data_IF_340493929460
#
_entry.id   IF_340493929460
#
_cell.length_a   1.000
_cell.length_b   1.000
_cell.length_c   1.000
_cell.angle_alpha   90.00
_cell.angle_beta   90.00
_cell.angle_gamma   90.00
#
_symmetry.space_group_name_H-M   'P 1'
#
loop_
_entity.id
_entity.type
_entity.pdbx_description
1 polymer ?
#
# COMPACT_ATOMS: atom_id res chain seq x y z
N UNK A 1 -16.72 4.65 10.04
CA UNK A 1 -17.97 4.02 8.48
C UNK A 1 -17.51 3.02 7.58
N UNK A 2 -16.18 2.64 8.35
CA UNK A 2 -15.71 1.02 7.96
C UNK A 2 -15.72 0.26 9.30
N UNK A 3 -16.62 -0.99 9.19
CA UNK A 3 -16.78 -1.90 10.01
C UNK A 3 -15.27 -3.19 9.34
N UNK A 4 -14.96 -3.44 10.84
CA UNK A 4 -13.66 -4.59 10.66
C UNK A 4 -14.93 -5.60 10.79
N UNK A 5 -14.16 -6.48 9.30
CA UNK A 5 -15.03 -7.79 9.22
C UNK A 5 -13.80 -9.13 9.84
N UNK A 6 -14.61 -10.19 10.23
CA UNK A 6 -13.77 -11.21 10.40
C UNK A 6 -13.66 -12.01 9.14
N UNK A 7 -12.83 -13.20 8.81
CA UNK A 7 -12.25 -13.85 8.22
C UNK A 7 -13.08 -14.50 7.63
N UNK A 8 -14.78 -15.15 8.24
CA UNK A 8 -15.05 -16.41 8.31
C UNK A 8 -16.44 -15.68 8.16
N UNK A 9 -16.23 -14.62 7.67
CA UNK A 9 -17.24 -13.93 7.14
C UNK A 9 -17.57 -12.96 5.41
N UNK A 10 -17.46 -14.19 4.71
CA UNK A 10 -17.01 -13.95 3.18
C UNK A 10 -17.89 -13.51 2.75
N UNK A 11 -19.11 -13.36 3.13
CA UNK A 11 -20.09 -13.21 1.87
C UNK A 11 -20.42 -11.46 2.16
N UNK A 12 -20.46 -11.39 3.38
CA UNK A 12 -19.99 -9.90 4.04
C UNK A 12 -19.42 -9.02 3.38
N UNK A 13 -17.95 -9.48 3.67
CA UNK A 13 -16.64 -9.35 2.99
C UNK A 13 -17.16 -8.75 1.63
N UNK A 14 -17.53 -9.90 0.16
CA UNK A 14 -17.38 -9.94 -0.73
C UNK A 14 -18.10 -8.49 -0.87
N UNK A 15 -19.78 -8.57 -0.18
CA UNK A 15 -20.73 -7.40 -0.42
C UNK A 15 -20.17 -6.36 -0.28
N UNK A 16 -19.61 -5.97 1.07
CA UNK A 16 -18.76 -4.69 1.78
C UNK A 16 -17.89 -4.17 0.35
N UNK A 17 -17.22 -4.89 0.24
CA UNK A 17 -15.73 -4.92 -1.24
C UNK A 17 -16.61 -4.16 -2.43
N UNK A 18 -17.64 -5.07 -2.94
CA UNK A 18 -18.30 -4.83 -4.16
C UNK A 18 -18.82 -3.09 -4.18
N UNK A 19 -19.57 -3.20 -2.74
CA UNK A 19 -20.27 -1.68 -2.90
C UNK A 19 -19.08 -0.41 -2.51
N UNK A 20 -18.25 -0.84 -1.46
CA UNK A 20 -17.23 0.54 -1.48
C UNK A 20 -16.31 0.24 -2.07
N UNK A 21 -15.25 -0.66 -2.60
CA UNK A 21 -14.24 -0.75 -3.25
C UNK A 21 -13.03 -0.63 -2.14
N UNK A 22 -13.20 -0.87 -0.75
CA UNK A 22 -12.08 -1.27 -0.08
C UNK A 22 -12.91 -1.77 0.88
N UNK A 23 -12.51 -2.66 2.14
CA UNK A 23 -13.06 -3.80 2.97
C UNK A 23 -11.78 -3.80 4.09
N UNK A 24 -12.20 -3.96 5.03
CA UNK A 24 -10.97 -4.36 6.56
C UNK A 24 -11.07 -5.65 7.14
N UNK A 25 -10.40 -6.53 7.54
CA UNK A 25 -10.33 -8.14 7.48
C UNK A 25 -10.03 -7.88 8.86
N UNK A 26 -10.21 -7.69 9.97
CA UNK A 26 -9.63 -8.08 11.29
C UNK A 26 -8.55 -9.43 11.36
N UNK A 27 -7.65 -9.85 12.41
CA UNK A 27 -7.42 -10.51 12.84
C UNK A 27 -6.65 -11.69 11.95
N UNK A 28 -6.43 -11.57 10.89
CA UNK A 28 -5.67 -11.84 10.20
C UNK A 28 -4.08 -12.68 10.19
N UNK A 29 -3.77 -11.56 11.28
CA UNK A 29 -2.21 -12.44 11.73
C UNK A 29 -3.00 -12.15 13.49
N UNK A 30 -1.68 -13.03 14.40
CA UNK A 30 -1.75 -13.20 15.71
C UNK A 30 -0.80 -12.41 16.22
N UNK A 31 -1.34 -11.44 17.36
CA UNK A 31 0.13 -10.59 17.92
C UNK A 31 1.13 -10.79 17.79
N UNK A 32 1.66 -11.89 18.25
CA UNK A 32 3.05 -12.56 17.82
C UNK A 32 3.03 -12.02 16.56
N UNK A 33 2.97 -12.84 15.80
CA UNK A 33 2.88 -12.22 14.30
C UNK A 33 3.49 -10.78 14.05
N UNK A 34 2.38 -9.97 14.06
CA UNK A 34 2.02 -8.34 13.75
C UNK A 34 3.76 -7.84 14.99
N UNK A 35 3.94 -8.00 16.05
CA UNK A 35 5.93 -8.11 16.91
C UNK A 35 6.82 -8.38 15.95
N UNK A 36 6.30 -9.36 15.31
CA UNK A 36 7.61 -10.18 14.76
C UNK A 36 7.94 -9.02 12.96
N UNK A 37 6.74 -8.64 12.89
CA UNK A 37 6.96 -8.00 11.95
C UNK A 37 7.74 -6.44 12.36
N UNK A 38 6.62 -5.74 13.07
CA UNK A 38 7.24 -4.70 13.45
C UNK A 38 8.84 -4.66 14.12
N UNK A 39 9.16 -6.03 14.51
CA UNK A 39 10.59 -6.07 14.89
C UNK A 39 11.32 -5.92 13.21
N UNK A 40 10.53 -6.84 12.30
CA UNK A 40 11.75 -6.80 10.91
C UNK A 40 11.92 -5.61 10.58
N UNK A 41 10.78 -4.56 10.57
CA UNK A 41 10.46 -3.15 10.12
C UNK A 41 12.10 -2.15 11.31
N UNK A 42 11.32 -2.22 12.31
CA UNK A 42 12.94 -1.49 13.00
C UNK A 42 14.28 -2.05 12.65
N UNK A 43 14.57 -3.18 12.36
CA UNK A 43 15.35 -4.09 12.13
C UNK A 43 15.71 -3.42 10.41
N UNK A 44 15.27 -3.53 9.77
CA UNK A 44 15.21 -2.85 8.04
C UNK A 44 15.68 -1.30 7.90
N UNK A 45 15.16 -1.03 9.17
CA UNK A 45 15.43 0.85 9.42
C UNK A 45 16.64 0.49 9.71
N UNK A 46 17.25 -0.32 10.64
CA UNK A 46 18.71 -0.22 11.63
C UNK A 46 20.05 -0.66 10.35
N UNK A 47 19.75 -1.46 9.13
CA UNK A 47 20.41 -2.05 8.48
C UNK A 47 20.74 -1.12 7.22
N UNK A 48 19.59 -0.42 6.63
CA UNK A 48 19.76 -0.01 4.87
C UNK A 48 19.72 1.55 5.99
N UNK A 49 19.29 2.12 6.61
CA UNK A 49 19.34 3.22 6.58
C UNK A 49 20.08 4.40 7.31
N UNK A 50 19.78 3.54 8.70
CA UNK A 50 20.40 4.18 10.24
C UNK A 50 20.70 3.31 11.47
N UNK A 51 21.77 2.58 11.37
CA UNK A 51 22.15 1.84 12.68
C UNK A 51 22.01 2.13 13.85
N UNK A 52 21.55 3.77 13.96
CA UNK A 52 22.12 4.07 15.54
C UNK A 52 20.46 4.27 15.95
N UNK A 53 19.47 3.85 14.76
CA UNK A 53 17.85 4.31 14.71
C UNK A 53 17.69 3.63 16.25
N UNK A 54 16.77 3.88 17.23
CA UNK A 54 15.76 3.16 18.35
C UNK A 54 14.65 3.54 18.11
N UNK A 55 13.89 2.45 18.19
CA UNK A 55 12.25 2.04 18.29
C UNK A 55 11.33 3.47 19.36
N UNK A 56 12.45 3.55 21.32
CA UNK A 56 12.22 4.10 21.80
C UNK A 56 12.61 5.75 22.27
N UNK A 57 13.58 5.92 21.10
CA UNK A 57 14.25 7.21 21.02
C UNK A 57 13.89 8.04 20.19
N UNK A 58 12.91 9.10 19.87
CA UNK A 58 12.00 9.34 18.82
C UNK A 58 13.56 10.65 18.37
N UNK A 59 14.60 10.90 18.97
CA UNK A 59 15.85 11.80 18.52
C UNK A 59 16.24 11.15 17.66
N UNK A 60 16.58 9.79 17.42
CA UNK A 60 17.08 8.92 16.72
C UNK A 60 16.26 8.92 15.65
N UNK A 61 15.21 9.37 14.71
CA UNK A 61 14.80 9.86 14.18
C UNK A 61 14.40 10.24 12.99
N UNK A 62 15.16 11.72 13.56
CA UNK A 62 15.26 13.31 12.81
C UNK A 62 16.51 12.75 11.96
N UNK A 63 17.65 11.84 12.30
CA UNK A 63 18.61 11.50 11.46
C UNK A 63 18.55 10.39 10.14
N UNK A 64 18.93 11.04 9.34
CA UNK A 64 18.78 9.43 8.17
C UNK A 64 17.71 8.69 8.36
N UNK A 65 16.30 9.16 8.47
CA UNK A 65 15.29 8.56 8.24
C UNK A 65 14.77 8.81 6.76
N UNK A 66 14.17 7.47 6.21
CA UNK A 66 14.24 7.00 4.92
C UNK A 66 13.55 7.89 3.77
N UNK A 67 13.85 8.47 2.49
CA UNK A 67 13.25 8.78 1.74
C UNK A 67 11.33 8.05 1.47
N UNK A 68 10.50 9.12 0.71
CA UNK A 68 8.90 8.95 0.50
C UNK A 68 8.40 8.67 1.88
N UNK A 69 8.86 9.00 2.93
CA UNK A 69 8.21 8.89 4.59
C UNK A 69 7.23 9.72 4.63
N UNK A 70 7.24 11.18 3.79
CA UNK A 70 6.50 11.89 4.27
C UNK A 70 4.87 11.52 3.24
N UNK A 71 5.01 9.98 2.89
CA UNK A 71 3.89 9.46 1.71
C UNK A 71 3.72 7.65 2.77
N UNK A 72 4.52 8.18 3.60
CA UNK A 72 4.39 6.63 4.35
C UNK A 72 5.32 5.49 4.19
N UNK A 73 5.86 5.49 3.45
CA UNK A 73 6.86 4.91 2.66
C UNK A 73 8.35 4.64 3.35
N UNK A 74 9.06 3.64 3.45
CA UNK A 74 10.21 3.80 3.44
C UNK A 74 11.17 3.07 2.57
N UNK A 75 11.33 4.33 2.01
CA UNK A 75 12.69 4.38 0.56
C UNK A 75 12.09 3.69 -0.57
N UNK A 76 12.93 2.75 -1.52
CA UNK A 76 12.66 1.65 -2.68
C UNK A 76 13.11 0.53 -2.32
N UNK A 77 13.61 0.18 -1.16
CA UNK A 77 14.25 -0.82 -1.67
C UNK A 77 12.57 -2.03 -1.22
N UNK A 78 13.41 -3.12 -1.48
CA UNK A 78 12.16 -3.98 -0.98
C UNK A 78 12.52 -4.91 0.29
N UNK A 79 10.95 -4.91 0.72
CA UNK A 79 11.28 -5.68 2.61
C UNK A 79 10.86 -6.84 2.47
N UNK A 80 12.34 -8.03 1.71
CA UNK A 80 12.24 -9.09 2.30
C UNK A 80 12.65 -9.62 2.84
N UNK A 81 12.52 -9.54 4.48
CA UNK A 81 12.74 -9.80 5.93
C UNK A 81 11.91 -11.51 6.19
N UNK A 82 12.65 -12.33 6.82
CA UNK A 82 11.45 -13.13 6.93
C UNK A 82 10.40 -13.71 7.07
N UNK A 83 9.62 -12.28 8.24
CA UNK A 83 8.28 -12.36 8.66
C UNK A 83 7.65 -11.41 7.41
N UNK A 84 8.23 -10.66 6.95
CA UNK A 84 8.00 -10.37 5.50
C UNK A 84 7.44 -11.31 4.62
N UNK A 85 8.20 -12.44 4.35
CA UNK A 85 7.72 -13.16 3.64
C UNK A 85 6.59 -14.84 4.08
N UNK A 86 6.51 -14.92 5.52
CA UNK A 86 5.67 -15.45 6.06
C UNK A 86 4.68 -14.95 6.54
N UNK A 87 4.19 -13.50 6.39
CA UNK A 87 2.96 -12.83 6.03
C UNK A 87 2.24 -13.27 4.72
N UNK A 88 3.26 -12.90 3.41
CA UNK A 88 2.60 -13.27 2.34
C UNK A 88 2.33 -14.27 1.90
N UNK A 89 2.53 -15.37 3.02
CA UNK A 89 2.07 -16.81 2.68
C UNK A 89 1.28 -17.67 3.67
N UNK A 90 0.97 -16.73 4.66
CA UNK A 90 -0.39 -16.71 5.76
C UNK A 90 -1.73 -17.38 5.23
N UNK A 91 -2.27 -18.20 5.54
CA UNK A 91 -3.17 -18.84 5.04
C UNK A 91 -4.49 -17.88 5.38
N UNK A 92 -4.49 -16.85 6.11
CA UNK A 92 -5.32 -15.61 6.37
C UNK A 92 -5.68 -14.76 5.24
N UNK A 93 -4.21 -14.44 4.88
CA UNK A 93 -3.96 -13.33 4.17
C UNK A 93 -4.20 -14.23 2.64
N UNK A 94 -3.59 -15.62 2.50
CA UNK A 94 -4.35 -15.68 1.46
C UNK A 94 -6.02 -15.91 1.22
N UNK A 95 -6.32 -15.94 2.11
CA UNK A 95 -7.92 -16.52 2.12
C UNK A 95 -8.99 -15.27 2.08
N UNK A 96 -8.31 -14.13 2.65
CA UNK A 96 -8.76 -12.99 2.02
C UNK A 96 -8.38 -12.25 0.92
N UNK A 97 -7.66 -12.62 0.43
CA UNK A 97 -7.12 -12.30 -1.40
C UNK A 97 -8.04 -13.09 -2.30
N UNK A 98 -8.02 -14.91 -1.92
CA UNK A 98 -9.10 -15.49 -2.54
C UNK A 98 -10.29 -15.70 -2.63
N UNK A 99 -11.03 -14.81 -1.57
CA UNK A 99 -12.28 -14.04 -1.60
C UNK A 99 -12.24 -13.26 -2.27
N UNK A 100 -11.41 -11.89 -2.56
CA UNK A 100 -11.65 -11.09 -3.07
C UNK A 100 -11.78 -10.54 -4.61
N UNK A 101 -10.66 -11.74 -4.81
CA UNK A 101 -10.29 -12.08 -6.31
C UNK A 101 -11.31 -12.92 -6.81
N UNK A 102 -11.62 -14.21 -5.92
CA UNK A 102 -12.80 -15.29 -6.64
C UNK A 102 -11.90 -16.53 -7.52
N UNK A 103 -10.88 -16.39 -6.84
CA UNK A 103 -10.02 -17.72 -7.70
C UNK A 103 -9.10 -18.46 -6.72
N UNK A 104 -8.22 -19.11 -7.05
CA UNK A 104 -7.18 -19.74 -5.97
C UNK A 104 -5.67 -19.73 -6.63
N UNK A 105 -5.31 -19.43 -7.64
CA UNK A 105 -3.73 -18.80 -8.04
C UNK A 105 -3.85 -17.67 -8.32
N UNK A 106 -3.40 -17.55 -6.58
CA UNK A 106 -2.28 -16.02 -6.27
C UNK A 106 -1.31 -15.91 -6.76
N UNK A 107 -0.94 -14.62 -7.21
CA UNK A 107 0.68 -14.33 -7.39
C UNK A 107 1.10 -13.38 -6.24
N UNK A 108 2.32 -13.68 -5.50
CA UNK A 108 2.24 -13.04 -4.40
C UNK A 108 3.42 -11.43 -4.95
N UNK A 109 3.23 -10.52 -4.59
CA UNK A 109 4.02 -9.25 -4.96
C UNK A 109 5.30 -9.08 -3.47
N UNK A 110 6.53 -8.55 -4.67
CA UNK A 110 7.08 -8.39 -3.59
C UNK A 110 7.09 -7.10 -3.56
N UNK A 111 6.44 -6.21 -2.17
CA UNK A 111 6.45 -4.51 -1.82
C UNK A 111 7.30 -4.40 -0.82
N UNK A 112 7.25 -2.97 -0.49
CA UNK A 112 8.09 -1.69 0.26
C UNK A 112 7.70 -2.35 1.41
N UNK A 113 8.21 -2.03 2.83
CA UNK A 113 7.66 -1.38 4.03
C UNK A 113 7.33 0.16 4.60
N UNK A 114 6.16 0.64 5.24
CA UNK A 114 5.55 1.51 5.74
C UNK A 114 6.14 1.24 7.31
N UNK A 115 5.86 2.89 7.54
CA UNK A 115 6.09 3.70 8.88
C UNK A 115 6.18 4.77 8.80
N UNK A 116 4.58 5.57 9.99
CA UNK A 116 4.28 7.09 9.37
C UNK A 116 5.12 7.23 11.22
N UNK A 117 5.66 8.81 11.23
CA UNK A 117 6.23 9.03 12.34
C UNK A 117 5.15 9.64 13.48
N UNK A 118 5.16 9.92 14.70
CA UNK A 118 4.00 10.83 15.42
C UNK A 118 4.23 12.07 15.26
N UNK A 119 3.45 13.21 15.51
CA UNK A 119 3.41 14.73 14.53
C UNK A 119 3.15 15.08 16.24
N UNK A 120 2.33 14.86 16.56
CA UNK A 120 2.13 15.57 17.93
C UNK A 120 2.67 14.74 18.94
N UNK A 121 2.27 15.73 20.32
CA UNK A 121 2.92 15.42 21.58
C UNK A 121 3.88 13.99 22.15
N UNK A 122 5.08 14.22 20.87
CA UNK A 122 5.94 13.42 21.03
C UNK A 122 7.11 13.56 22.22
N UNK A 123 7.61 12.96 23.27
CA UNK A 123 8.06 12.39 23.99
C UNK A 123 9.15 11.83 23.88
N UNK A 124 10.31 13.09 24.48
CA UNK A 124 11.73 12.99 23.92
C UNK A 124 12.57 12.65 24.77
N UNK A 125 13.00 11.16 25.53
CA UNK A 125 13.56 11.08 27.14
C UNK A 125 15.16 11.39 27.28
N UNK A 126 15.87 12.03 26.59
CA UNK A 126 17.17 12.29 26.16
C UNK A 126 16.50 13.67 26.93
N UNK A 127 16.17 14.90 27.11
CA UNK A 127 16.10 15.55 27.39
C UNK A 127 14.67 16.12 28.20
N UNK A 128 14.02 15.00 28.54
CA UNK A 128 12.74 14.87 29.29
C UNK A 128 11.38 16.16 28.97
N UNK A 129 11.37 15.92 27.51
CA UNK A 129 10.77 17.54 26.40
C UNK A 129 9.61 16.36 25.66
N UNK A 130 7.68 17.36 25.89
CA UNK A 130 7.07 17.27 24.50
C UNK A 130 7.60 18.21 23.57
N UNK A 131 7.39 17.59 22.31
CA UNK A 131 7.07 18.42 21.30
C UNK A 131 6.51 17.82 19.79
N UNK A 132 6.24 18.93 19.53
CA UNK A 132 5.25 18.41 17.76
C UNK A 132 6.10 18.35 16.93
N UNK A 133 6.35 17.42 15.75
CA UNK A 133 7.32 17.84 14.46
C UNK A 133 6.25 17.33 13.42
N UNK A 134 5.68 19.05 13.27
CA UNK A 134 5.40 19.05 11.78
C UNK A 134 6.03 18.91 10.48
N UNK A 135 7.14 19.19 10.67
CA UNK A 135 7.52 18.34 9.33
C UNK A 135 7.88 16.64 9.20
N UNK A 136 7.34 16.14 10.07
CA UNK A 136 6.95 14.76 9.61
C UNK A 136 5.73 14.53 8.97
N UNK A 137 4.87 15.34 9.25
CA UNK A 137 3.13 14.63 8.26
C UNK A 137 3.61 14.80 7.10
N UNK A 138 2.26 13.56 6.75
CA UNK A 138 2.57 13.34 5.57
C UNK A 138 1.95 14.66 4.82
N UNK A 139 2.63 14.58 3.00
CA UNK A 139 2.10 15.44 2.33
C UNK A 139 0.39 16.29 2.44
N UNK A 140 0.16 17.32 2.00
CA UNK A 140 -1.53 17.74 1.74
C UNK A 140 -1.95 17.12 1.15
N UNK A 141 -1.38 17.26 -0.31
CA UNK A 141 -2.12 17.00 -1.84
C UNK A 141 -1.64 14.89 -2.07
N UNK A 142 -2.19 14.50 -1.98
CA UNK A 142 -1.49 12.91 -2.64
C UNK A 142 -3.13 12.19 -2.83
N UNK A 143 -4.26 12.75 -3.15
CA UNK A 143 -4.96 11.88 -3.81
C UNK A 143 -5.14 11.11 -5.01
N UNK A 144 -4.63 10.36 -5.38
CA UNK A 144 -4.08 10.05 -6.56
C UNK A 144 -4.57 8.46 -7.09
N UNK A 145 -4.52 7.82 -8.03
CA UNK A 145 -4.59 6.49 -8.79
C UNK A 145 -3.02 6.16 -9.00
N UNK A 146 -2.72 5.10 -8.37
CA UNK A 146 -1.19 4.37 -8.63
C UNK A 146 -1.15 3.51 -9.90
N UNK A 147 -2.13 3.29 -10.40
CA UNK A 147 -2.02 2.57 -11.69
C UNK A 147 -2.82 3.37 -12.81
N UNK A 148 -2.18 3.39 -13.52
CA UNK A 148 -2.95 4.02 -15.13
C UNK A 148 -4.28 3.15 -15.24
N UNK A 149 -5.81 3.47 -15.00
CA UNK A 149 -6.93 2.74 -15.82
C UNK A 149 -6.94 2.61 -17.02
N UNK A 150 -6.59 3.64 -17.96
CA UNK A 150 -6.61 2.95 -19.29
C UNK A 150 -5.50 1.99 -19.61
N UNK A 151 -4.12 2.24 -19.72
CA UNK A 151 -2.97 1.41 -20.14
C UNK A 151 -2.68 0.35 -19.36
N UNK A 152 -3.40 0.25 -18.18
CA UNK A 152 -2.69 -0.63 -16.96
C UNK A 152 -1.42 -0.44 -16.75
N UNK A 153 -0.59 0.85 -16.92
CA UNK A 153 0.88 1.03 -16.47
C UNK A 153 0.63 1.24 -15.19
N UNK A 154 1.54 0.52 -14.34
CA UNK A 154 2.09 0.99 -12.45
C UNK A 154 3.40 1.40 -12.65
N UNK A 155 3.40 1.50 -11.40
CA UNK A 155 5.11 1.95 -10.67
C UNK A 155 5.93 0.39 -10.29
N UNK A 156 7.10 0.24 -10.19
CA UNK A 156 8.33 -0.56 -10.01
C UNK A 156 7.33 -1.91 -9.16
N UNK A 157 6.04 -1.67 -8.43
CA UNK A 157 6.29 -2.72 -7.56
C UNK A 157 4.68 -2.78 -7.84
N UNK A 158 4.39 -3.07 -9.11
CA UNK A 158 2.97 -3.85 -9.87
C UNK A 158 3.65 -4.66 -10.63
N UNK A 159 2.90 -5.40 -10.63
CA UNK A 159 3.07 -6.76 -11.72
C UNK A 159 2.18 -5.72 -13.36
N UNK A 160 3.07 -5.64 -14.09
CA UNK A 160 2.88 -5.49 -15.70
C UNK A 160 2.29 -6.89 -16.20
N UNK A 161 1.25 -6.53 -16.55
CA UNK A 161 0.95 -7.98 -17.53
C UNK A 161 2.36 -8.15 -19.01
N UNK A 162 3.09 -8.62 -18.57
CA UNK A 162 4.10 -9.28 -19.75
C UNK A 162 3.78 -9.50 -20.82
N UNK A 163 2.53 -10.00 -21.13
CA UNK A 163 1.71 -11.23 -22.08
C UNK A 163 1.64 -10.53 -23.59
N UNK A 164 1.47 -8.98 -23.06
CA UNK A 164 0.87 -8.49 -24.52
C UNK A 164 1.36 -7.20 -24.94
N UNK A 165 2.97 -6.98 -25.68
CA UNK A 165 3.35 -6.14 -25.89
C UNK A 165 4.78 -5.91 -25.62
N UNK A 166 5.50 -6.31 -26.15
CA UNK A 166 6.88 -5.49 -25.68
C UNK A 166 7.50 -3.57 -25.76
N UNK A 167 7.37 -3.48 -25.19
CA UNK A 167 8.24 -1.90 -25.04
C UNK A 167 8.94 -1.81 -26.52
N UNK A 168 8.33 -1.25 -27.74
CA UNK A 168 9.30 -0.37 -28.82
C UNK A 168 9.24 0.91 -27.86
N UNK A 169 10.63 1.59 -27.92
CA UNK A 169 11.14 2.80 -27.32
C UNK A 169 10.87 3.79 -28.25
N UNK A 170 10.23 3.58 -29.74
CA UNK A 170 10.57 4.10 -30.51
C UNK A 170 9.33 4.94 -31.40
N UNK A 171 8.23 4.38 -31.03
CA UNK A 171 7.11 5.41 -31.77
C UNK A 171 5.84 5.77 -30.82
N UNK A 172 5.81 6.77 -31.46
CA UNK A 172 4.88 8.16 -31.40
C UNK A 172 3.48 7.09 -30.59
N UNK A 173 3.12 7.65 -28.96
CA UNK A 173 2.31 7.07 -28.26
C UNK A 173 0.72 6.62 -28.96
N UNK A 174 0.37 7.62 -30.08
CA UNK A 174 -0.98 7.96 -31.02
C UNK A 174 -0.86 7.05 -32.03
N UNK A 175 0.32 6.29 -32.39
CA UNK A 175 0.69 5.30 -33.18
C UNK A 175 0.58 3.66 -32.47
N UNK A 176 0.22 3.78 -31.40
CA UNK A 176 -0.21 2.21 -31.22
C UNK A 176 -1.12 2.06 -31.27
N UNK A 177 -1.55 1.75 -32.40
CA UNK A 177 -2.77 1.67 -33.47
C UNK A 177 -2.22 0.33 -33.58
N UNK A 178 -1.99 -0.84 -33.31
CA UNK A 178 -2.60 -2.64 -32.92
C UNK A 178 -2.30 -3.16 -32.02
N UNK A 179 -4.15 -3.13 -31.56
CA UNK A 179 -4.91 -4.28 -30.90
C UNK A 179 -4.21 -4.17 -29.23
N UNK A 180 -4.54 -3.73 -28.49
CA UNK A 180 -5.80 -4.24 -26.81
C UNK A 180 -5.43 -3.14 -25.77
N UNK A 181 -5.92 -1.64 -25.55
CA UNK A 181 -5.72 -0.99 -24.84
C UNK A 181 -6.71 -0.95 -23.89
N UNK A 182 -7.25 -1.79 -22.97
CA UNK A 182 -7.78 -2.22 -22.20
C UNK A 182 -7.56 -2.95 -20.86
N UNK A 183 -6.04 -3.13 -20.80
CA UNK A 183 -5.52 -4.02 -19.78
C UNK A 183 -5.06 -3.69 -18.23
N UNK A 184 -5.57 -2.32 -17.79
CA UNK A 184 -6.16 -1.73 -17.15
C UNK A 184 -6.95 -2.33 -16.47
N UNK A 185 -8.14 -2.34 -16.81
CA UNK A 185 -9.29 -2.98 -16.06
C UNK A 185 -9.76 -4.32 -16.86
N UNK A 186 -8.71 -4.66 -16.95
CA UNK A 186 -9.05 -6.58 -17.95
C UNK A 186 -9.31 -7.51 -16.91
N UNK A 187 -8.66 -7.34 -15.36
CA UNK A 187 -8.70 -7.84 -14.42
C UNK A 187 -9.08 -7.34 -12.99
N UNK A 188 -9.89 -7.65 -12.19
CA UNK A 188 -9.15 -7.07 -11.03
C UNK A 188 -8.16 -7.17 -10.39
N UNK A 189 -7.44 -5.71 -9.89
CA UNK A 189 -5.99 -5.73 -9.30
C UNK A 189 -6.65 -4.72 -7.93
N UNK A 190 -5.96 -5.52 -6.92
CA UNK A 190 -6.13 -4.86 -5.67
C UNK A 190 -4.62 -4.59 -5.15
N UNK A 191 -4.74 -3.60 -4.12
CA UNK A 191 -3.59 -2.93 -3.06
C UNK A 191 -4.33 -3.39 -1.93
N UNK A 192 -3.41 -3.71 -0.64
CA UNK A 192 -3.78 -3.84 0.58
C UNK A 192 -2.72 -3.11 1.33
N UNK A 193 -2.84 -2.76 2.54
CA UNK A 193 -1.76 -2.79 3.65
C UNK A 193 -1.97 -3.66 4.50
N UNK A 194 -1.23 -4.32 5.51
CA UNK A 194 -1.25 -4.78 6.94
C UNK A 194 -0.58 -4.37 7.67
N UNK A 195 -1.93 -3.76 8.58
CA UNK A 195 -1.83 -2.95 10.02
C UNK A 195 -1.01 -3.83 10.89
N UNK A 196 0.15 -3.47 11.23
CA UNK A 196 1.29 -4.29 12.13
C UNK A 196 0.98 -4.07 13.59
N UNK A 197 0.51 -2.53 13.66
CA UNK A 197 0.08 -1.85 14.93
C UNK A 197 -1.59 -1.02 14.96
N UNK A 198 -2.07 -0.97 15.80
CA UNK A 198 -3.44 -0.50 15.78
C UNK A 198 -3.22 1.09 15.05
N UNK A 199 -4.28 0.85 14.60
CA UNK A 199 -4.44 2.76 13.65
C UNK A 199 -5.45 3.11 14.31
N UNK A 200 -5.60 4.64 14.83
CA UNK A 200 -6.31 5.37 15.35
C UNK A 200 -7.04 6.24 14.47
N UNK A 201 -7.85 7.03 14.55
CA UNK A 201 -8.00 7.95 14.12
C UNK A 201 -7.52 8.84 13.90
N UNK A 202 -6.80 9.68 15.28
CA UNK A 202 -5.99 10.73 15.23
C UNK A 202 -4.76 10.49 14.63
N UNK A 203 -3.77 8.77 14.31
CA UNK A 203 -3.24 8.35 13.99
C UNK A 203 -3.17 9.07 12.17
N UNK A 204 -3.73 9.63 11.70
CA UNK A 204 -4.51 10.23 10.42
C UNK A 204 -3.81 8.89 9.34
N UNK A 205 -4.50 7.96 9.63
CA UNK A 205 -4.05 6.67 8.56
C UNK A 205 -4.47 6.60 7.08
N UNK A 206 -4.87 5.48 6.45
CA UNK A 206 -5.29 5.39 5.10
C UNK A 206 -6.87 5.93 4.73
N UNK A 207 -6.63 6.69 3.85
CA UNK A 207 -7.39 7.37 3.32
C UNK A 207 -8.42 6.90 2.06
N UNK A 208 -9.44 6.91 1.68
CA UNK A 208 -9.93 6.32 0.10
C UNK A 208 -11.20 6.96 -0.16
N UNK A 209 -11.48 7.24 -1.45
CA UNK A 209 -12.59 7.61 -1.92
C UNK A 209 -13.80 6.29 -2.14
N UNK A 210 -14.77 5.78 -0.72
CA UNK A 210 -15.50 4.51 -1.06
C UNK A 210 -16.38 4.46 -2.45
N UNK A 211 -16.73 3.70 -3.17
CA UNK A 211 -17.38 3.28 -4.31
C UNK A 211 -16.77 3.90 -5.45
N UNK A 212 -15.59 4.66 -5.43
CA UNK A 212 -14.83 5.51 -7.00
C UNK A 212 -14.83 4.11 -7.79
N UNK A 213 -14.75 2.84 -7.27
CA UNK A 213 -14.26 1.88 -8.22
C UNK A 213 -15.44 1.47 -9.27
N UNK A 214 -16.41 1.87 -8.86
CA UNK A 214 -18.20 1.56 -9.29
C UNK A 214 -18.32 2.71 -10.69
N UNK A 215 -17.31 3.70 -10.66
CA UNK A 215 -17.30 5.15 -11.64
C UNK A 215 -16.09 5.01 -12.05
N UNK A 216 -14.81 4.26 -11.95
CA UNK A 216 -13.62 4.21 -12.57
C UNK A 216 -13.62 4.07 -14.03
N UNK A 217 -14.59 3.10 -14.71
CA UNK A 217 -14.67 2.81 -16.07
C UNK A 217 -15.38 3.85 -16.44
N UNK A 218 -16.09 4.45 -16.51
CA UNK A 218 -16.75 5.64 -16.75
C UNK A 218 -16.01 6.99 -16.60
N UNK A 219 -15.42 7.48 -15.70
CA UNK A 219 -14.44 8.38 -15.87
C UNK A 219 -13.07 8.25 -16.82
N UNK A 220 -12.79 6.69 -16.43
CA UNK A 220 -11.56 6.50 -17.63
C UNK A 220 -12.22 6.89 -18.98
N UNK A 221 -13.12 6.57 -19.22
CA UNK A 221 -13.80 6.47 -20.82
C UNK A 221 -13.53 7.92 -20.86
N UNK A 222 -14.55 8.89 -19.91
CA UNK A 222 -14.43 10.01 -20.41
C UNK A 222 -13.13 10.62 -20.26
N UNK A 223 -12.04 10.54 -19.33
CA UNK A 223 -10.85 11.07 -19.09
C UNK A 223 -9.67 10.53 -19.44
N UNK A 224 -9.67 10.12 -21.30
CA UNK A 224 -8.57 8.89 -21.94
C UNK A 224 -7.54 9.61 -22.18
N UNK A 225 -8.07 11.19 -22.53
CA UNK A 225 -6.44 12.32 -22.63
C UNK A 225 -5.68 12.15 -21.63
N UNK A 226 -6.14 12.55 -20.60
CA UNK A 226 -5.46 12.45 -19.53
C UNK A 226 -4.70 11.24 -18.92
N UNK A 227 -5.36 9.98 -19.16
CA UNK A 227 -4.58 8.83 -19.25
C UNK A 227 -3.63 8.61 -19.71
N UNK A 228 -3.47 9.32 -20.76
CA UNK A 228 -2.52 8.95 -22.35
C UNK A 228 -1.21 9.95 -21.56
N UNK A 229 -1.65 11.60 -21.25
CA UNK A 229 -0.44 12.05 -20.45
C UNK A 229 -0.29 11.69 -19.39
N UNK A 230 0.12 10.62 -19.02
CA UNK A 230 0.83 10.06 -17.78
C UNK A 230 1.29 8.80 -18.00
#
# INVERSE_FOLDING_TARGET
FIVALNIDQEEEILKFFEKHGVVVVANVLTDEQCERSVNDVWRFLQEMFNPDIQRDQPETWSYKWPSFSTMGILGNDRWLYPQACDNRQNPNIYKVFQILFGEHELIVNITRAGLMRPTKNIYFPSRDQIEDRENWKTISEWLHLDMNPLTGRATTYGFEHVAEGHFEFSKDPLCAQNQLTNNGMRKRKLQAILALEDCREEDGGFHAVPGFQNYITTWTKQNQQLCLDT
#
